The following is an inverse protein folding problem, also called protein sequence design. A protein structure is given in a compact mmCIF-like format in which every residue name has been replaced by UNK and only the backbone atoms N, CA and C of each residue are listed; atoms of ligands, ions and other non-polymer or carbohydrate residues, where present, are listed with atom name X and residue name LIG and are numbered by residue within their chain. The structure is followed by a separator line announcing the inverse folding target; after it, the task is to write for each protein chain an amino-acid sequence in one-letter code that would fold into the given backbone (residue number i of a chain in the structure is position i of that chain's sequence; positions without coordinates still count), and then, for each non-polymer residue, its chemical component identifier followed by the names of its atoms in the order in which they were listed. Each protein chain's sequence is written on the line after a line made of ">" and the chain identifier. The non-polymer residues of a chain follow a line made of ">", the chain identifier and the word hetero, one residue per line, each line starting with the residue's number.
data_IF_904648954952
#
_entry.id   IF_904648954952
#
_cell.length_a   1.000
_cell.length_b   1.000
_cell.length_c   1.000
_cell.angle_alpha   90.00
_cell.angle_beta   90.00
_cell.angle_gamma   90.00
#
_symmetry.space_group_name_H-M   'P 1'
#
loop_
_entity.id
_entity.type
_entity.pdbx_description
1 polymer ?
#
# COMPACT_ATOMS: atom_id res chain seq x y z
N UNK A 1 33.43 -9.59 -9.84
CA UNK A 1 32.34 -10.32 -10.43
C UNK A 1 31.26 -10.63 -9.28
N UNK A 2 31.70 -10.95 -8.05
CA UNK A 2 30.44 -10.89 -7.32
C UNK A 2 30.03 -9.94 -6.84
N UNK A 3 30.64 -8.72 -6.21
CA UNK A 3 29.67 -7.45 -5.95
C UNK A 3 29.02 -6.47 -7.43
N UNK A 4 29.31 -7.25 -8.59
CA UNK A 4 28.23 -6.86 -9.40
C UNK A 4 26.57 -6.97 -9.32
N UNK A 5 26.61 -8.48 -8.93
CA UNK A 5 25.83 -9.58 -8.49
C UNK A 5 25.26 -9.01 -7.43
N UNK A 6 26.02 -8.55 -6.27
CA UNK A 6 25.65 -7.94 -5.12
C UNK A 6 24.87 -6.15 -5.45
N UNK A 7 25.35 -5.80 -6.05
CA UNK A 7 24.43 -4.51 -6.50
C UNK A 7 22.80 -4.78 -7.09
N UNK A 8 23.34 -5.48 -8.20
CA UNK A 8 22.38 -5.71 -9.20
C UNK A 8 21.10 -6.25 -8.12
N UNK A 9 21.17 -7.25 -7.13
CA UNK A 9 20.30 -8.13 -6.12
C UNK A 9 19.83 -6.58 -4.83
N UNK A 10 20.44 -5.64 -4.59
CA UNK A 10 20.05 -4.95 -3.81
C UNK A 10 18.59 -4.37 -4.45
N UNK A 11 19.26 -3.62 -5.53
CA UNK A 11 18.78 -2.71 -6.27
C UNK A 11 17.45 -3.30 -7.08
N UNK A 12 17.21 -4.43 -7.80
CA UNK A 12 15.79 -5.30 -8.07
C UNK A 12 15.45 -6.03 -6.36
N UNK A 13 15.80 -5.75 -5.72
CA UNK A 13 15.05 -6.12 -4.07
C UNK A 13 14.25 -5.11 -3.83
N UNK A 14 15.09 -3.98 -4.17
CA UNK A 14 14.40 -2.85 -3.91
C UNK A 14 13.12 -2.68 -4.24
N UNK A 15 12.89 -2.51 -5.85
CA UNK A 15 12.10 -2.45 -6.99
C UNK A 15 10.92 -3.48 -6.73
N UNK A 16 11.51 -4.58 -6.45
CA UNK A 16 10.60 -5.70 -6.16
C UNK A 16 9.78 -5.64 -5.18
N UNK A 17 10.41 -5.19 -3.72
CA UNK A 17 9.43 -5.13 -2.57
C UNK A 17 8.39 -3.32 -2.74
N UNK A 18 9.03 -2.44 -3.46
CA UNK A 18 8.27 -1.48 -3.81
C UNK A 18 6.89 -1.63 -4.23
N UNK A 19 6.97 -2.21 -5.90
CA UNK A 19 6.01 -2.68 -6.78
C UNK A 19 4.83 -3.75 -6.30
N UNK A 20 5.61 -4.79 -5.53
CA UNK A 20 5.11 -5.83 -4.85
C UNK A 20 3.93 -5.20 -3.83
N UNK A 21 4.44 -4.40 -2.50
CA UNK A 21 3.60 -3.62 -1.59
C UNK A 21 3.10 -2.43 -1.90
N UNK A 22 3.15 -1.99 -2.99
CA UNK A 22 3.06 -0.46 -3.52
C UNK A 22 1.31 -0.73 -4.15
N UNK A 23 1.56 -2.16 -5.24
CA UNK A 23 0.17 -2.54 -5.84
C UNK A 23 -0.48 -3.21 -5.30
N UNK A 24 -0.16 -4.08 -3.50
CA UNK A 24 -1.19 -4.21 -2.72
C UNK A 24 -1.46 -3.65 -2.18
N UNK A 25 -0.64 -2.35 -2.09
CA UNK A 25 -1.85 -1.03 -1.16
C UNK A 25 -2.38 -0.71 -1.73
N UNK A 26 -2.14 -0.37 -3.41
CA UNK A 26 -3.29 -0.09 -3.96
C UNK A 26 -4.79 -0.91 -4.19
N UNK A 27 -4.28 -2.02 -4.55
CA UNK A 27 -5.43 -2.66 -4.22
C UNK A 27 -6.29 -2.87 -3.27
N UNK A 28 -5.88 -3.25 -1.91
CA UNK A 28 -6.49 -3.07 -0.57
C UNK A 28 -7.15 -2.01 -0.42
N UNK A 29 -7.17 -0.47 -0.84
CA UNK A 29 -7.44 1.02 -0.84
C UNK A 29 -8.55 0.46 -1.83
N UNK A 30 -8.49 0.31 -3.08
CA UNK A 30 -9.76 0.13 -4.17
C UNK A 30 -11.16 -0.90 -3.96
N UNK A 31 -10.62 -1.66 -3.09
CA UNK A 31 -11.73 -2.47 -2.46
C UNK A 31 -12.19 -2.43 -1.46
N UNK A 32 -11.45 -1.78 -0.56
CA UNK A 32 -12.54 -1.01 0.85
C UNK A 32 -12.61 -0.24 1.02
N UNK A 33 -12.76 0.77 -0.13
CA UNK A 33 -13.00 1.91 -0.04
C UNK A 33 -14.65 2.13 -0.10
N UNK A 34 -15.32 2.66 0.74
CA UNK A 34 -16.80 3.10 0.61
C UNK A 34 -16.91 4.15 0.05
N UNK A 35 -17.35 4.70 -1.06
CA UNK A 35 -17.78 5.66 -1.72
C UNK A 35 -19.11 6.66 -1.05
N UNK A 36 -18.96 7.74 -0.68
CA UNK A 36 -20.61 8.13 -0.53
C UNK A 36 -21.29 8.22 -1.93
N UNK A 37 -22.95 7.89 -1.23
CA UNK A 37 -23.72 8.09 -2.98
C UNK A 37 -23.63 9.41 -3.51
N UNK A 38 -23.23 9.27 -4.69
CA UNK A 38 -23.36 10.62 -5.88
C UNK A 38 -22.02 10.68 -6.29
N UNK A 39 -21.10 10.27 -4.90
CA UNK A 39 -19.43 10.46 -5.38
C UNK A 39 -18.99 9.77 -6.46
N UNK A 40 -18.13 10.06 -7.76
CA UNK A 40 -17.58 9.88 -8.83
C UNK A 40 -17.26 8.69 -8.74
N UNK A 41 -16.67 7.39 -9.02
CA UNK A 41 -16.16 5.96 -9.37
C UNK A 41 -14.65 6.37 -9.22
N UNK A 42 -14.08 7.31 -10.08
CA UNK A 42 -12.93 8.02 -9.97
C UNK A 42 -11.95 8.40 -8.69
N UNK A 43 -12.84 8.63 -7.38
CA UNK A 43 -12.02 8.63 -6.37
C UNK A 43 -11.71 7.17 -5.49
N UNK A 44 -12.15 5.87 -6.32
CA UNK A 44 -12.04 4.34 -5.73
C UNK A 44 -10.31 4.34 -6.48
N UNK A 45 -10.08 4.79 -7.82
CA UNK A 45 -8.32 4.39 -8.37
C UNK A 45 -7.48 5.05 -7.58
N UNK A 46 -7.43 5.82 -6.55
CA UNK A 46 -6.21 6.27 -5.98
C UNK A 46 -7.08 7.61 -4.72
N UNK A 47 -5.85 6.97 -3.27
CA UNK A 47 -6.29 8.45 -2.63
C UNK A 47 -6.06 9.68 -3.15
N UNK A 48 -5.05 9.94 -3.56
CA UNK A 48 -5.15 11.13 -4.59
C UNK A 48 -6.28 11.61 -5.24
N UNK A 49 -6.78 10.87 -5.92
CA UNK A 49 -8.08 11.24 -6.83
C UNK A 49 -9.34 11.17 -6.30
N UNK A 50 -9.10 10.33 -4.77
CA UNK A 50 -10.22 10.45 -4.14
C UNK A 50 -10.33 12.43 -3.21
N UNK A 51 -9.23 12.63 -3.04
CA UNK A 51 -8.79 13.77 -2.84
C UNK A 51 -8.89 14.96 -3.41
N UNK A 52 -9.06 14.69 -4.78
CA UNK A 52 -9.09 15.30 -5.72
C UNK A 52 -10.36 16.09 -6.33
N UNK A 53 -11.21 15.05 -6.35
CA UNK A 53 -12.79 14.66 -6.29
C UNK A 53 -13.24 15.58 -5.19
N UNK A 54 -12.71 14.88 -3.82
CA UNK A 54 -13.29 15.87 -2.38
C UNK A 54 -12.87 17.40 -2.30
N UNK A 55 -11.90 17.61 -2.99
CA UNK A 55 -11.44 19.27 -3.12
C UNK A 55 -12.88 20.13 -3.75
N UNK A 56 -12.80 19.47 -5.01
CA UNK A 56 -14.19 19.80 -5.88
C UNK A 56 -15.66 19.87 -5.23
N UNK A 57 -15.53 19.63 -4.14
CA UNK A 57 -17.13 18.59 -3.66
C UNK A 57 -17.75 19.50 -2.45
N UNK A 58 -17.07 20.58 -2.38
CA UNK A 58 -17.43 21.50 -1.21
C UNK A 58 -17.51 20.40 0.32
N UNK A 59 -18.83 21.32 1.43
CA UNK A 59 -19.47 20.35 2.32
C UNK A 59 -18.86 18.75 2.88
N UNK A 60 -19.56 18.46 1.21
CA UNK A 60 -19.46 16.54 0.92
C UNK A 60 -18.27 16.28 0.91
N UNK A 61 -17.48 16.86 0.53
CA UNK A 61 -15.81 16.70 0.31
C UNK A 61 -14.83 16.31 1.07
N UNK A 62 -15.67 16.83 2.83
CA UNK A 62 -15.05 16.36 3.93
C UNK A 62 -15.30 15.14 4.30
N UNK A 63 -16.01 14.38 4.22
CA UNK A 63 -16.92 13.10 4.36
C UNK A 63 -16.23 11.93 3.68
N UNK A 64 -15.87 12.42 1.80
CA UNK A 64 -14.98 11.51 0.88
C UNK A 64 -13.57 11.91 1.71
N UNK A 65 -12.71 12.59 1.66
CA UNK A 65 -11.70 12.51 2.38
C UNK A 65 -11.24 11.71 4.15
N UNK A 66 -12.58 11.59 5.01
CA UNK A 66 -12.34 11.07 5.94
C UNK A 66 -12.69 9.56 5.67
N UNK A 67 -13.34 9.43 4.65
CA UNK A 67 -13.55 7.39 4.02
C UNK A 67 -12.30 7.08 3.63
N UNK A 68 -11.75 8.18 2.49
CA UNK A 68 -10.81 7.48 1.67
C UNK A 68 -9.45 7.44 2.74
N UNK A 69 -9.61 8.31 3.02
CA UNK A 69 -8.08 8.59 4.33
C UNK A 69 -8.06 7.15 5.22
N UNK A 70 -9.21 6.58 5.91
CA UNK A 70 -9.47 5.36 6.79
C UNK A 70 -9.60 4.39 5.76
N UNK A 71 -9.67 4.15 4.57
CA UNK A 71 -9.56 2.99 3.62
C UNK A 71 -8.10 2.95 3.37
N UNK A 72 -7.11 4.19 3.15
CA UNK A 72 -5.65 3.74 3.11
C UNK A 72 -4.86 3.51 4.38
N UNK A 73 -5.62 3.95 4.86
CA UNK A 73 -4.75 3.76 6.59
C UNK A 73 -4.93 2.27 6.89
N UNK A 74 -6.29 1.75 7.19
CA UNK A 74 -6.41 -0.33 6.71
C UNK A 74 -5.97 -0.52 5.95
N UNK A 75 -5.87 -0.08 4.80
CA UNK A 75 -4.03 -0.78 3.75
C UNK A 75 -3.10 -0.75 4.02
N UNK A 76 -2.91 0.55 4.82
CA UNK A 76 -1.20 0.61 4.68
C UNK A 76 -0.69 -0.65 6.13
N UNK A 77 -2.14 -0.13 7.11
CA UNK A 77 -1.51 -1.19 7.99
C UNK A 77 -2.06 -2.60 7.85
N UNK A 78 -2.39 -3.26 7.09
CA UNK A 78 -2.63 -4.50 6.23
C UNK A 78 -0.81 -5.00 5.71
N UNK A 79 -0.56 -3.82 5.16
CA UNK A 79 0.66 -3.95 4.25
C UNK A 79 1.65 -3.78 5.44
N UNK A 80 1.94 -3.23 6.27
CA UNK A 80 3.01 -3.18 7.23
C UNK A 80 3.03 -5.16 8.18
N UNK A 81 1.06 -5.17 7.93
CA UNK A 81 1.40 -6.79 9.12
C UNK A 81 1.81 -7.89 7.47
N UNK A 82 2.09 -7.79 6.64
CA UNK A 82 2.45 -8.13 5.64
C UNK A 82 4.02 -8.25 5.61
N UNK A 83 4.36 -6.93 5.54
CA UNK A 83 5.95 -6.50 5.69
C UNK A 83 6.83 -7.34 6.93
N UNK A 84 5.79 -7.49 7.94
CA UNK A 84 6.33 -7.65 10.00
C UNK A 84 6.27 -9.46 9.49
N UNK A 85 4.97 -9.74 8.68
CA UNK A 85 4.96 -11.42 8.64
C UNK A 85 6.73 -12.06 7.58
N UNK A 86 6.55 -11.44 7.09
CA UNK A 86 7.68 -11.72 5.78
C UNK A 86 8.88 -11.40 6.21
N UNK A 87 9.33 -10.77 6.83
CA UNK A 87 11.04 -10.50 7.93
C UNK A 87 10.62 -11.11 8.86
N UNK A 88 9.63 -11.81 9.60
CA UNK A 88 9.82 -12.51 10.94
C UNK A 88 10.12 -14.47 10.66
N UNK A 89 9.33 -14.61 8.81
CA UNK A 89 9.85 -15.78 8.29
C UNK A 89 10.94 -15.79 8.02
N UNK A 90 11.59 -14.70 7.49
CA UNK A 90 13.15 -14.99 7.46
C UNK A 90 13.81 -14.94 8.43
N UNK A 91 13.64 -14.16 8.95
CA UNK A 91 14.77 -14.33 10.13
C UNK A 91 14.64 -15.80 10.68
N UNK A 92 13.40 -16.62 11.14
CA UNK A 92 13.25 -17.60 11.70
C UNK A 92 13.99 -18.69 11.42
N UNK A 93 13.72 -18.82 10.02
CA UNK A 93 14.38 -19.92 8.85
C UNK A 93 15.88 -19.75 9.26
N UNK A 94 16.17 -18.49 8.87
CA UNK A 94 17.98 -18.04 9.28
C UNK A 94 18.16 -18.61 10.55
N UNK A 95 17.40 -18.11 11.95
CA UNK A 95 17.71 -19.00 13.26
C UNK A 95 17.43 -20.62 13.54
N UNK A 96 16.79 -21.12 12.41
CA UNK A 96 16.91 -22.65 12.19
C UNK A 96 17.82 -23.25 11.58
N UNK A 97 18.58 -22.61 10.64
CA UNK A 97 19.62 -23.02 9.77
C UNK A 97 20.89 -22.75 10.17
N UNK A 98 21.26 -21.89 11.29
CA UNK A 98 22.53 -21.06 11.49
C UNK A 98 22.81 -22.01 13.17
N UNK A 99 21.17 -22.71 13.95
CA UNK A 99 21.48 -23.22 14.99
C UNK A 99 21.93 -24.80 14.67
#
# INVERSE_FOLDING_TARGET
>A
MASSVEEVSYEFGSLFAVTVLGSLLAYLYTVNIILPNGVSEIARDSLSSALEVASSSGVDGQNLRTVANLAYDNAYLIVMYVAAAVLAFGSLVTAILLR
#
